data_IF_398912812878
#
_entry.id   IF_398912812878
#
_cell.length_a   1.000
_cell.length_b   1.000
_cell.length_c   1.000
_cell.angle_alpha   90.00
_cell.angle_beta   90.00
_cell.angle_gamma   90.00
#
_symmetry.space_group_name_H-M   'P 1'
#
loop_
_entity.id
_entity.type
_entity.pdbx_description
1 polymer ?
#
# COMPACT_ATOMS: atom_id res chain seq x y z
N UNK A 1 13.91 -13.28 6.90
CA UNK A 1 13.33 -13.16 5.75
C UNK A 1 14.43 -14.46 5.15
N UNK A 2 13.58 -15.66 4.80
CA UNK A 2 14.51 -16.34 3.42
C UNK A 2 14.12 -15.97 2.06
N UNK A 3 15.18 -15.74 1.49
CA UNK A 3 15.61 -15.56 0.44
C UNK A 3 15.43 -16.06 -0.48
N UNK A 4 14.82 -17.67 -0.65
CA UNK A 4 14.66 -18.22 -1.64
C UNK A 4 13.28 -17.90 -1.91
N UNK A 5 11.86 -17.26 -1.00
CA UNK A 5 10.93 -16.72 -1.56
C UNK A 5 10.82 -15.70 -2.76
N UNK A 6 12.24 -15.20 -3.16
CA UNK A 6 12.02 -14.06 -4.04
C UNK A 6 12.68 -13.95 -4.83
N UNK A 7 14.22 -15.06 -4.89
CA UNK A 7 15.53 -15.20 -5.46
C UNK A 7 15.28 -16.76 -6.56
N UNK A 8 14.80 -16.47 -7.26
CA UNK A 8 14.89 -17.14 -8.24
C UNK A 8 16.94 -16.87 -9.00
N UNK A 9 17.51 -15.44 -8.52
CA UNK A 9 18.69 -15.37 -8.95
C UNK A 9 19.40 -14.05 -8.06
N UNK A 10 18.83 -13.69 -7.16
CA UNK A 10 19.45 -12.76 -6.54
C UNK A 10 18.96 -11.36 -6.67
N UNK A 11 18.03 -10.83 -7.68
CA UNK A 11 17.71 -9.69 -8.47
C UNK A 11 16.93 -8.96 -8.25
N UNK A 12 16.42 -7.73 -8.44
CA UNK A 12 15.35 -7.23 -8.29
C UNK A 12 15.14 -7.31 -9.65
N UNK A 13 13.44 -7.80 -9.82
CA UNK A 13 12.88 -7.79 -10.69
C UNK A 13 11.91 -6.90 -11.14
N UNK A 14 11.61 -7.20 -12.70
CA UNK A 14 10.27 -6.04 -13.07
C UNK A 14 9.48 -6.24 -12.41
N UNK A 15 8.24 -5.24 -11.67
CA UNK A 15 7.28 -5.59 -11.61
C UNK A 15 6.54 -6.06 -12.69
N UNK A 16 5.40 -6.47 -12.90
CA UNK A 16 4.36 -6.86 -14.03
C UNK A 16 4.01 -5.83 -14.72
N UNK A 17 3.93 -5.83 -16.04
CA UNK A 17 3.19 -4.64 -17.11
C UNK A 17 1.99 -4.29 -17.02
N UNK A 18 1.41 -4.84 -16.13
CA UNK A 18 -0.05 -4.82 -15.56
C UNK A 18 -1.01 -3.41 -15.60
N UNK A 19 -1.59 -2.87 -16.46
CA UNK A 19 -1.59 -1.34 -16.75
C UNK A 19 -2.39 -1.15 -15.73
N UNK A 20 -2.52 0.26 -14.78
CA UNK A 20 -3.54 0.25 -14.28
C UNK A 20 -4.96 0.61 -14.86
N UNK A 21 -5.87 -0.81 -13.93
CA UNK A 21 -6.63 -0.65 -14.31
C UNK A 21 -7.82 -0.01 -13.80
N UNK A 22 -8.45 0.84 -14.64
CA UNK A 22 -9.54 2.12 -14.05
C UNK A 22 -10.60 1.87 -13.36
N UNK A 23 -11.22 0.21 -13.96
CA UNK A 23 -12.24 -0.35 -13.00
C UNK A 23 -11.71 -0.40 -11.49
N UNK A 24 -10.53 -0.52 -11.24
CA UNK A 24 -10.27 -0.99 -9.70
C UNK A 24 -10.57 0.49 -8.82
N UNK A 25 -9.94 1.65 -9.61
CA UNK A 25 -9.85 2.78 -9.50
C UNK A 25 -11.59 3.50 -8.87
N UNK A 26 -12.30 2.97 -9.85
CA UNK A 26 -13.27 3.10 -9.97
C UNK A 26 -14.14 2.49 -8.94
N UNK A 27 -13.97 1.43 -8.70
CA UNK A 27 -14.70 0.25 -7.37
C UNK A 27 -14.07 0.72 -6.27
N UNK A 28 -13.09 1.11 -6.21
CA UNK A 28 -12.69 1.60 -4.97
C UNK A 28 -13.18 3.07 -3.95
N UNK A 29 -13.45 3.97 -5.84
CA UNK A 29 -14.51 5.10 -4.94
C UNK A 29 -15.60 4.81 -4.57
N UNK A 30 -16.25 3.65 -5.43
CA UNK A 30 -17.82 3.03 -4.91
C UNK A 30 -17.55 2.59 -3.97
N UNK A 31 -16.85 2.09 -3.09
CA UNK A 31 -16.90 1.73 -1.71
C UNK A 31 -16.34 2.28 -0.96
N UNK A 32 -15.74 3.26 -1.33
CA UNK A 32 -15.54 5.10 -0.27
C UNK A 32 -17.04 5.37 0.10
N UNK A 33 -17.66 5.29 -1.49
CA UNK A 33 -18.90 6.43 -0.69
C UNK A 33 -20.15 5.12 -0.46
N UNK A 34 -20.14 4.29 -0.45
CA UNK A 34 -20.50 3.15 0.21
C UNK A 34 -20.82 3.52 1.93
N UNK A 35 -19.33 2.79 2.00
CA UNK A 35 -18.80 2.97 3.45
C UNK A 35 -19.29 4.39 3.95
N UNK A 36 -19.05 5.56 3.79
CA UNK A 36 -19.49 6.87 3.96
C UNK A 36 -20.83 6.81 3.80
N UNK A 37 -21.77 6.84 3.19
CA UNK A 37 -23.39 6.28 2.98
C UNK A 37 -24.30 5.13 4.39
N UNK A 38 -23.05 4.34 4.55
CA UNK A 38 -23.36 3.88 5.97
C UNK A 38 -22.24 4.29 7.04
N UNK A 39 -21.92 5.17 7.10
CA UNK A 39 -21.63 6.10 8.53
C UNK A 39 -20.52 4.95 9.20
N UNK A 40 -19.87 3.85 8.03
CA UNK A 40 -18.89 3.02 8.78
C UNK A 40 -17.47 3.79 8.82
N UNK A 41 -16.69 3.90 10.15
CA UNK A 41 -15.63 4.69 10.51
C UNK A 41 -14.71 3.87 9.37
N UNK A 42 -13.85 4.23 8.35
CA UNK A 42 -12.46 4.26 7.75
C UNK A 42 -11.31 4.57 7.95
N UNK A 43 -10.33 3.68 7.92
CA UNK A 43 -9.16 4.27 7.70
C UNK A 43 -8.22 3.08 6.68
N UNK A 44 -7.14 3.89 5.66
CA UNK A 44 -6.43 2.94 5.13
C UNK A 44 -5.12 3.23 5.48
N UNK A 45 -4.20 2.27 5.07
CA UNK A 45 -2.65 1.87 4.92
C UNK A 45 -2.81 1.73 3.70
N UNK A 46 -1.53 2.38 3.02
CA UNK A 46 -0.91 2.34 1.37
C UNK A 46 0.76 1.56 2.00
N UNK A 47 0.82 0.23 1.98
CA UNK A 47 1.54 -0.26 2.02
C UNK A 47 2.71 -0.25 0.87
N UNK A 48 3.99 0.04 1.48
CA UNK A 48 5.05 0.45 -0.04
C UNK A 48 5.21 -1.33 -0.16
N UNK A 49 5.55 -1.34 -1.31
CA UNK A 49 6.26 -2.73 -2.42
C UNK A 49 7.90 -2.35 -1.84
N UNK A 50 8.32 -3.61 -1.69
CA UNK A 50 9.82 -3.83 -1.61
C UNK A 50 10.58 -3.24 -2.82
N UNK A 51 11.52 -2.31 -2.10
CA UNK A 51 12.49 -1.78 -3.21
C UNK A 51 13.55 -2.41 -3.65
N UNK A 52 13.99 -3.89 -2.95
CA UNK A 52 15.11 -4.59 -3.06
C UNK A 52 14.47 -5.64 -4.15
N UNK A 53 13.26 -5.92 -3.98
CA UNK A 53 12.67 -7.25 -4.87
C UNK A 53 12.02 -6.32 -6.53
N UNK A 54 11.99 -5.07 -6.40
CA UNK A 54 11.47 -4.37 -7.53
C UNK A 54 12.70 -3.10 -8.34
N UNK A 55 12.48 -3.17 -9.51
CA UNK A 55 13.47 -1.81 -10.16
C UNK A 55 12.40 -1.10 -10.17
N UNK A 56 10.86 -1.26 -11.30
CA UNK A 56 10.78 -0.27 -11.52
C UNK A 56 9.44 0.71 -10.94
N UNK A 57 9.66 0.45 -9.35
CA UNK A 57 8.38 1.06 -8.40
C UNK A 57 7.64 2.21 -8.61
N UNK A 58 8.48 2.86 -9.64
CA UNK A 58 7.82 4.35 -9.95
C UNK A 58 6.65 4.11 -11.00
N UNK A 59 6.20 3.06 -11.92
CA UNK A 59 4.75 2.56 -12.36
C UNK A 59 3.86 3.10 -11.55
N UNK A 60 4.02 3.04 -10.22
CA UNK A 60 2.85 2.83 -9.27
C UNK A 60 2.28 4.43 -8.89
N UNK A 61 2.88 5.33 -9.06
CA UNK A 61 2.94 6.28 -8.78
C UNK A 61 1.70 7.30 -8.98
N UNK A 62 1.18 7.28 -10.16
CA UNK A 62 -0.27 7.94 -11.01
C UNK A 62 -1.28 7.33 -10.36
N UNK A 63 -0.94 5.86 -9.83
CA UNK A 63 -1.74 5.19 -8.77
C UNK A 63 -1.86 5.32 -7.39
N UNK A 64 -1.10 5.45 -6.89
CA UNK A 64 -0.62 6.32 -5.70
C UNK A 64 -1.48 7.13 -5.51
N UNK A 65 -1.23 8.53 -6.05
CA UNK A 65 -1.29 9.40 -6.63
C UNK A 65 -3.32 9.32 -6.63
N UNK A 66 -3.77 8.92 -7.10
CA UNK A 66 -5.00 8.80 -7.11
C UNK A 66 -5.67 8.25 -6.01
N UNK A 67 -5.33 7.04 -5.38
CA UNK A 67 -5.50 6.67 -4.35
C UNK A 67 -5.35 7.58 -2.91
N UNK A 68 -4.74 8.14 -2.91
CA UNK A 68 -4.74 10.01 -2.20
C UNK A 68 -5.60 10.66 -1.98
N UNK A 69 -5.72 10.86 -3.35
CA UNK A 69 -7.31 12.07 -4.10
C UNK A 69 -8.24 11.78 -3.17
N UNK A 70 -8.42 10.00 -3.30
CA UNK A 70 -9.56 9.86 -3.18
C UNK A 70 -9.83 9.53 -1.39
N UNK A 71 -8.99 9.56 -0.62
CA UNK A 71 -8.81 9.61 0.58
C UNK A 71 -9.15 10.88 1.34
N UNK A 72 -8.25 11.86 0.58
CA UNK A 72 -8.20 13.05 1.07
C UNK A 72 -9.52 13.77 0.93
N UNK A 73 -10.16 13.80 -0.39
CA UNK A 73 -11.32 13.97 -0.92
C UNK A 73 -12.26 13.59 -0.32
N UNK A 74 -12.52 12.32 0.48
CA UNK A 74 -13.64 11.91 1.80
C UNK A 74 -13.13 11.78 3.02
N UNK A 75 -11.86 12.64 3.36
CA UNK A 75 -11.36 12.74 4.55
C UNK A 75 -10.95 11.47 5.21
N UNK A 76 -11.04 10.63 4.84
CA UNK A 76 -10.29 9.28 5.67
C UNK A 76 -8.80 9.10 5.75
N UNK A 77 -8.65 9.32 7.59
CA UNK A 77 -7.43 8.94 7.24
C UNK A 77 -6.36 8.00 7.35
N UNK A 78 -5.77 7.85 6.78
CA UNK A 78 -4.25 7.10 6.02
C UNK A 78 -3.18 6.67 6.47
N UNK A 79 -2.53 6.02 6.72
CA UNK A 79 -0.96 5.73 6.77
C UNK A 79 -0.28 5.35 5.17
N UNK A 80 0.37 6.46 5.04
CA UNK A 80 1.03 6.22 3.54
C UNK A 80 2.61 6.09 4.38
N UNK A 81 2.70 4.47 3.70
CA UNK A 81 4.33 3.88 4.15
C UNK A 81 5.76 4.39 2.69
N UNK A 82 4.76 4.73 2.02
CA UNK A 82 6.08 5.40 0.84
C UNK A 82 6.23 6.66 1.10
N UNK A 83 6.20 7.41 2.11
CA UNK A 83 6.51 8.57 2.70
C UNK A 83 7.60 8.44 3.77
N UNK A 84 7.27 7.31 4.16
CA UNK A 84 8.37 7.15 5.25
C UNK A 84 9.52 6.66 4.68
N UNK A 85 10.80 6.51 5.59
CA UNK A 85 12.10 6.06 5.50
C UNK A 85 12.17 4.29 5.14
N UNK A 86 12.03 3.61 4.23
CA UNK A 86 11.88 2.18 4.09
C UNK A 86 12.74 1.61 4.90
N UNK A 87 12.30 0.43 5.85
CA UNK A 87 13.03 -0.40 6.62
C UNK A 87 13.52 -1.51 5.94
N UNK A 88 14.54 -1.84 5.89
CA UNK A 88 14.69 -3.48 5.30
C UNK A 88 14.39 -4.61 6.95
N UNK A 89 13.47 -5.64 5.95
CA UNK A 89 12.68 -6.57 7.29
C UNK A 89 11.17 -5.77 6.65
N UNK A 90 10.70 -4.53 6.15
CA UNK A 90 9.24 -4.13 6.37
C UNK A 90 8.14 -5.31 4.95
N UNK A 91 9.05 -5.77 4.05
CA UNK A 91 7.86 -6.91 2.80
C UNK A 91 8.36 -8.30 3.17
N UNK A 92 7.56 -9.14 3.79
CA UNK A 92 8.04 -10.56 3.48
C UNK A 92 8.19 -10.60 2.20
N UNK A 93 7.87 -10.68 1.05
CA UNK A 93 7.95 -10.55 0.06
C UNK A 93 7.83 -9.31 -1.56
N UNK A 94 7.62 -9.15 -2.64
CA UNK A 94 7.60 -8.04 -3.31
C UNK A 94 6.46 -6.78 -2.63
N UNK A 95 5.44 -7.33 -1.89
CA UNK A 95 4.57 -6.75 -1.58
C UNK A 95 4.02 -6.81 -0.15
N UNK A 96 3.69 -7.77 0.67
CA UNK A 96 3.12 -8.12 1.68
C UNK A 96 4.17 -7.75 2.89
N UNK A 97 3.08 -7.42 4.07
CA UNK A 97 4.07 -6.51 4.52
C UNK A 97 4.18 -7.97 5.69
N UNK A 98 5.89 -7.31 6.88
CA UNK A 98 5.78 -8.28 7.69
C UNK A 98 5.75 -7.78 9.16
N UNK A 99 5.84 -8.27 10.08
CA UNK A 99 6.14 -8.10 11.54
C UNK A 99 6.64 -6.69 11.78
N UNK A 100 8.03 -6.29 10.73
CA UNK A 100 8.55 -5.04 10.91
C UNK A 100 7.56 -3.92 10.75
N UNK A 101 6.84 -3.78 9.50
CA UNK A 101 6.03 -3.17 8.93
C UNK A 101 4.49 -3.33 9.59
N UNK A 102 4.08 -4.16 10.12
CA UNK A 102 3.13 -4.34 11.01
C UNK A 102 2.92 -3.16 12.60
N UNK A 103 4.20 -3.22 13.15
CA UNK A 103 4.73 -1.77 14.25
C UNK A 103 3.92 -0.73 13.84
N UNK A 104 4.63 0.54 12.75
CA UNK A 104 3.86 1.25 12.52
C UNK A 104 2.26 1.12 11.97
N UNK A 105 1.97 0.01 11.17
CA UNK A 105 0.57 0.11 11.02
C UNK A 105 0.04 -0.22 12.52
N UNK A 106 0.16 -0.91 13.31
CA UNK A 106 -1.06 -0.95 14.86
C UNK A 106 -0.75 -0.10 15.61
N UNK A 107 0.14 0.57 15.38
CA UNK A 107 0.29 2.53 16.18
C UNK A 107 -0.85 3.16 15.57
N UNK A 108 -0.91 2.90 14.11
CA UNK A 108 -1.80 4.28 13.04
C UNK A 108 -2.96 3.63 13.51
N UNK A 109 -3.41 2.30 13.32
CA UNK A 109 -4.89 1.67 13.61
C UNK A 109 -5.14 2.28 15.28
N UNK A 110 -4.46 1.75 15.81
CA UNK A 110 -4.42 1.98 17.53
C UNK A 110 -4.77 3.53 18.01
N UNK A 111 -4.48 4.29 17.22
CA UNK A 111 -4.88 5.65 17.11
C UNK A 111 -5.84 6.15 16.45
N UNK A 112 -6.28 5.79 15.43
CA UNK A 112 -7.42 5.83 14.87
C UNK A 112 -8.96 5.64 15.14
N UNK A 113 -8.85 4.83 16.34
CA UNK A 113 -10.16 3.74 16.72
C UNK A 113 -10.43 4.01 18.59
N UNK A 114 -9.41 5.15 18.64
CA UNK A 114 -9.89 5.71 20.20
C UNK A 114 -11.23 6.36 20.85
#
# INVERSE_FOLDING_TARGET
MDKTIYDEDGKPQQWDDTPVVPAQIAAFSKTVQLLKERHVQVIAIVDPVNPWALYNTDTFRPVDKQIKTILEKNQIPYLDMYAMPYQNGWNWDRLHPSELAWVPMIRFIAQSFK
#
